data_IF_351358573786
#
_entry.id   IF_351358573786
#
_cell.length_a   1.000
_cell.length_b   1.000
_cell.length_c   1.000
_cell.angle_alpha   90.00
_cell.angle_beta   90.00
_cell.angle_gamma   90.00
#
_symmetry.space_group_name_H-M   'P 1'
#
loop_
_entity.id
_entity.type
_entity.pdbx_description
1 polymer ?
#
# COMPACT_ATOMS: atom_id res chain seq x y z
N UNK A 1 16.11 13.81 -3.29
CA UNK A 1 15.76 12.35 -2.40
C UNK A 1 13.94 12.49 -2.21
N UNK A 2 13.45 11.15 -1.88
CA UNK A 2 11.82 11.36 -1.75
C UNK A 2 11.37 9.83 -0.90
N UNK A 3 10.58 10.05 -0.45
CA UNK A 3 9.85 8.71 -0.42
C UNK A 3 8.45 8.35 -1.44
N UNK A 4 8.51 6.96 -1.21
CA UNK A 4 6.70 6.90 -1.79
C UNK A 4 6.37 5.53 -1.28
N UNK A 5 4.71 5.08 -1.24
CA UNK A 5 4.45 3.95 -0.91
C UNK A 5 3.05 3.57 -1.98
N UNK A 6 3.39 2.38 -3.00
CA UNK A 6 4.54 1.20 -2.73
C UNK A 6 5.15 1.30 -3.64
N UNK A 7 6.57 0.66 -3.83
CA UNK A 7 7.47 1.06 -4.89
C UNK A 7 6.72 0.92 -6.33
N UNK A 8 5.52 0.21 -6.30
CA UNK A 8 4.96 0.49 -7.76
C UNK A 8 4.63 1.48 -8.49
N UNK A 9 4.70 2.45 -7.31
CA UNK A 9 4.80 4.76 -7.62
C UNK A 9 6.22 4.81 -8.48
N UNK A 10 7.27 4.41 -8.46
CA UNK A 10 8.59 4.25 -8.89
C UNK A 10 8.82 3.64 -9.67
N UNK A 11 7.87 2.47 -9.92
CA UNK A 11 7.80 1.52 -11.07
C UNK A 11 7.20 2.43 -12.30
N UNK A 12 5.49 2.91 -11.84
CA UNK A 12 4.80 3.82 -12.53
C UNK A 12 5.79 5.42 -13.40
N UNK A 13 6.73 6.09 -12.62
CA UNK A 13 7.22 7.16 -12.96
C UNK A 13 8.46 7.10 -13.62
N UNK A 14 9.04 5.42 -13.56
CA UNK A 14 10.34 5.06 -14.34
C UNK A 14 10.04 4.58 -15.57
N UNK A 15 8.93 4.15 -15.86
CA UNK A 15 7.84 3.79 -17.32
C UNK A 15 7.14 4.73 -17.62
N UNK A 16 6.85 5.91 -17.39
CA UNK A 16 5.74 6.76 -17.74
C UNK A 16 4.85 6.50 -17.93
N UNK A 17 4.04 5.81 -17.32
CA UNK A 17 3.10 5.67 -16.78
C UNK A 17 1.87 6.13 -15.79
N UNK A 18 0.55 5.58 -15.95
CA UNK A 18 -0.25 6.06 -14.99
C UNK A 18 -0.21 7.25 -14.06
N UNK A 19 -0.25 8.09 -13.62
CA UNK A 19 -0.09 9.36 -13.69
C UNK A 19 0.94 10.43 -13.86
N UNK A 20 2.02 9.25 -14.58
CA UNK A 20 2.87 10.47 -14.82
C UNK A 20 2.72 10.14 -16.94
N UNK A 21 3.30 11.52 -17.24
CA UNK A 21 3.58 11.48 -18.68
C UNK A 21 4.54 11.18 -19.44
N UNK A 22 5.55 11.58 -18.69
CA UNK A 22 6.85 10.94 -19.17
C UNK A 22 7.67 10.53 -18.15
N UNK A 23 8.76 9.36 -19.33
CA UNK A 23 9.27 8.47 -18.32
C UNK A 23 10.84 9.23 -17.15
N UNK A 24 10.69 8.45 -16.30
CA UNK A 24 11.67 9.39 -15.12
C UNK A 24 12.91 8.35 -14.99
N UNK A 25 13.98 8.53 -15.92
CA UNK A 25 14.84 7.36 -16.14
C UNK A 25 15.59 7.33 -14.99
N UNK A 26 16.14 8.71 -14.43
CA UNK A 26 16.71 9.17 -13.51
C UNK A 26 16.63 8.40 -12.15
N UNK A 27 15.77 7.95 -11.89
CA UNK A 27 15.61 7.39 -10.76
C UNK A 27 16.30 6.03 -10.46
N UNK A 28 16.73 6.48 -9.05
CA UNK A 28 17.79 4.97 -8.28
C UNK A 28 17.00 4.95 -6.74
N UNK A 29 16.90 3.66 -6.45
CA UNK A 29 16.62 3.30 -5.53
C UNK A 29 17.91 3.52 -4.15
N UNK A 30 17.39 3.55 -3.08
CA UNK A 30 18.49 3.41 -1.90
C UNK A 30 18.14 2.15 -0.77
N UNK A 31 16.69 2.69 -0.57
CA UNK A 31 16.06 1.69 0.74
C UNK A 31 14.92 0.92 0.37
N UNK A 32 14.52 0.18 0.88
CA UNK A 32 12.72 -0.37 0.62
C UNK A 32 12.55 -0.67 1.89
N UNK A 33 12.07 0.07 3.13
CA UNK A 33 11.38 -0.67 4.39
C UNK A 33 10.40 -1.12 4.61
N UNK A 34 10.58 -2.35 5.20
CA UNK A 34 9.65 -2.83 4.91
C UNK A 34 8.48 -3.00 5.62
N UNK A 35 7.50 -2.65 4.76
CA UNK A 35 6.16 -2.47 5.74
C UNK A 35 4.86 -4.00 5.46
N UNK A 36 4.26 -3.91 5.92
CA UNK A 36 3.25 -5.22 5.85
C UNK A 36 1.82 -4.68 5.24
N UNK A 37 1.69 -3.52 5.03
CA UNK A 37 0.15 -3.01 4.32
C UNK A 37 -0.38 -3.68 3.14
N UNK A 38 -1.94 -3.85 2.45
CA UNK A 38 -2.28 -4.19 2.19
C UNK A 38 -3.87 -3.87 2.06
N UNK A 39 -3.96 -3.44 0.44
CA UNK A 39 -4.65 -2.88 0.26
C UNK A 39 -6.27 -3.67 0.33
N UNK A 40 -7.40 -3.03 0.93
CA UNK A 40 -8.62 -3.49 1.81
C UNK A 40 -9.91 -3.07 0.93
N UNK A 41 -10.81 -3.97 0.97
CA UNK A 41 -12.01 -3.22 0.32
C UNK A 41 -12.67 -3.80 2.12
N UNK A 42 -13.39 -2.54 2.55
CA UNK A 42 -13.83 -3.20 3.78
C UNK A 42 -15.43 -2.34 3.89
N UNK A 43 -16.68 -3.62 3.80
CA UNK A 43 -18.12 -3.29 3.42
C UNK A 43 -19.04 -3.72 4.61
N UNK A 44 -19.79 -3.73 4.90
CA UNK A 44 -20.51 -4.10 6.06
C UNK A 44 -21.00 -5.47 5.88
N UNK A 45 -20.74 -5.99 7.00
CA UNK A 45 -20.44 -7.88 7.10
C UNK A 45 -22.36 -8.36 6.63
N UNK A 46 -23.22 -7.42 6.86
CA UNK A 46 -24.77 -7.89 6.45
C UNK A 46 -25.07 -7.50 5.15
N UNK A 47 -24.21 -5.90 4.77
CA UNK A 47 -24.28 -6.00 2.84
C UNK A 47 -24.58 -7.28 1.99
N UNK A 48 -25.67 -6.84 0.73
CA UNK A 48 -25.10 -7.63 -0.01
C UNK A 48 -24.11 -7.62 -1.31
N UNK A 49 -23.09 -7.22 -0.31
CA UNK A 49 -21.98 -6.51 -1.43
C UNK A 49 -20.99 -8.05 -0.77
N UNK A 50 -20.75 -9.05 -2.35
CA UNK A 50 -19.66 -9.97 -1.87
C UNK A 50 -17.91 -9.60 -2.14
N UNK A 51 -18.00 -8.97 -3.58
CA UNK A 51 -16.85 -8.95 -4.13
C UNK A 51 -17.14 -7.54 -4.55
N UNK A 52 -15.71 -6.53 -5.25
CA UNK A 52 -16.08 -5.48 -5.97
C UNK A 52 -16.97 -5.01 -6.86
N UNK A 53 -17.14 -6.19 -7.32
CA UNK A 53 -18.12 -6.52 -8.49
C UNK A 53 -19.59 -5.65 -8.30
N UNK A 54 -19.88 -5.85 -7.22
CA UNK A 54 -21.27 -6.31 -6.13
C UNK A 54 -21.86 -4.89 -5.98
N UNK A 55 -20.57 -3.97 -6.09
CA UNK A 55 -21.06 -2.77 -5.29
C UNK A 55 -21.74 -1.58 -5.83
N UNK A 56 -22.74 -2.35 -7.40
CA UNK A 56 -23.50 -1.58 -7.98
C UNK A 56 -25.09 -2.46 -6.94
N UNK A 57 -25.24 -3.28 -6.26
CA UNK A 57 -26.33 -4.04 -5.44
C UNK A 57 -26.94 -3.28 -4.42
N UNK A 58 -26.04 -2.47 -3.71
CA UNK A 58 -26.64 -1.78 -2.23
C UNK A 58 -25.50 -0.57 -2.15
N UNK A 59 -26.39 0.78 -2.49
CA UNK A 59 -25.12 1.53 -2.02
C UNK A 59 -25.01 2.29 -0.85
N UNK A 60 -23.99 2.22 -0.50
CA UNK A 60 -23.09 2.35 0.51
C UNK A 60 -22.49 4.30 0.70
N UNK A 61 -22.05 4.73 1.57
CA UNK A 61 -21.53 5.87 2.49
C UNK A 61 -19.87 4.77 2.34
N UNK A 62 -19.40 5.69 1.10
CA UNK A 62 -18.05 4.39 0.72
C UNK A 62 -16.86 5.97 1.76
N UNK A 63 -15.93 5.87 2.24
CA UNK A 63 -15.07 6.55 2.93
C UNK A 63 -13.67 5.95 1.89
N UNK A 64 -12.66 6.83 0.94
CA UNK A 64 -11.60 6.44 -0.28
C UNK A 64 -10.93 7.84 0.79
N UNK A 65 -9.33 6.98 0.62
CA UNK A 65 -8.26 8.37 0.27
C UNK A 65 -8.51 9.14 -0.87
N UNK A 66 -8.49 11.00 -0.83
CA UNK A 66 -8.19 11.80 -1.66
C UNK A 66 -7.35 11.44 -2.70
N UNK A 67 -7.33 12.71 -3.70
CA UNK A 67 -6.77 12.30 -5.09
C UNK A 67 -4.98 12.61 -4.93
N UNK A 68 -4.52 13.34 -3.72
CA UNK A 68 -3.34 13.22 -3.61
C UNK A 68 -2.43 12.19 -2.72
N UNK A 69 -3.30 11.04 -2.50
CA UNK A 69 -2.99 9.57 -2.26
C UNK A 69 -2.43 8.74 -3.42
N UNK A 70 -1.40 7.97 -3.28
CA UNK A 70 -1.27 6.83 -3.99
C UNK A 70 -2.35 5.83 -4.34
N UNK A 71 -2.98 5.57 -3.15
CA UNK A 71 -4.19 4.72 -2.79
C UNK A 71 -5.61 4.69 -3.83
N UNK A 72 -5.68 6.11 -4.11
CA UNK A 72 -6.45 6.73 -5.28
C UNK A 72 -6.60 6.55 -6.16
N UNK A 73 -5.74 6.61 -7.01
CA UNK A 73 -5.02 5.74 -8.25
C UNK A 73 -5.48 4.26 -8.37
N UNK A 74 -4.54 3.43 -6.76
CA UNK A 74 -5.13 2.09 -7.23
C UNK A 74 -6.68 1.75 -7.11
N UNK A 75 -7.57 2.28 -6.31
CA UNK A 75 -9.06 2.39 -6.24
C UNK A 75 -9.72 2.72 -7.32
N UNK A 76 -9.06 3.57 -8.47
CA UNK A 76 -9.78 3.72 -9.63
C UNK A 76 -9.58 2.87 -10.82
N UNK A 77 -8.09 2.16 -10.52
CA UNK A 77 -8.07 1.36 -12.20
C UNK A 77 -8.10 0.06 -11.12
N UNK A 78 -8.64 -0.56 -9.96
CA UNK A 78 -9.56 -1.45 -9.31
C UNK A 78 -10.80 -1.57 -9.98
N UNK A 79 -11.58 -0.42 -9.55
CA UNK A 79 -13.35 0.08 -10.24
C UNK A 79 -12.96 -0.18 -11.75
N UNK A 80 -12.24 0.43 -12.38
CA UNK A 80 -12.05 0.23 -14.03
C UNK A 80 -12.00 -0.96 -14.67
N UNK A 81 -11.24 -1.90 -13.85
CA UNK A 81 -10.79 -3.13 -14.34
C UNK A 81 -12.04 -3.79 -13.71
N UNK A 82 -13.14 -3.69 -13.06
CA UNK A 82 -14.18 -3.81 -12.96
C UNK A 82 -15.48 -3.97 -13.45
N UNK A 83 -14.94 -2.73 -14.99
CA UNK A 83 -16.47 -1.75 -15.26
C UNK A 83 -17.06 -0.94 -14.57
N UNK A 84 -16.43 -0.30 -13.48
CA UNK A 84 -17.43 0.28 -12.58
C UNK A 84 -16.53 1.32 -12.45
N UNK A 85 -16.75 3.09 -12.08
CA UNK A 85 -16.24 4.27 -11.89
C UNK A 85 -16.86 4.69 -10.55
N UNK A 86 -15.93 5.87 -9.94
CA UNK A 86 -16.27 6.62 -8.61
C UNK A 86 -17.71 7.40 -8.95
N UNK A 87 -17.84 7.78 -10.29
CA UNK A 87 -18.75 8.55 -10.85
C UNK A 87 -19.97 7.66 -11.23
N UNK A 88 -19.42 6.43 -11.60
CA UNK A 88 -20.63 5.79 -11.91
C UNK A 88 -21.32 4.65 -10.81
N UNK A 89 -20.70 4.66 -9.56
CA UNK A 89 -20.92 4.43 -8.15
C UNK A 89 -22.12 5.64 -7.76
N UNK A 90 -21.39 7.11 -7.99
CA UNK A 90 -22.52 8.22 -7.15
C UNK A 90 -23.79 8.09 -7.80
N UNK A 91 -23.77 7.93 -9.72
CA UNK A 91 -24.85 8.09 -9.93
C UNK A 91 -25.69 6.77 -9.55
N UNK A 92 -25.06 5.73 -9.38
CA UNK A 92 -26.05 4.68 -8.61
C UNK A 92 -26.33 4.94 -7.34
N UNK A 93 -26.33 5.97 -6.45
CA UNK A 93 -26.49 6.65 -5.54
C UNK A 93 -25.24 6.70 -4.04
N UNK A 94 -24.32 5.87 -4.61
CA UNK A 94 -22.74 5.80 -3.70
C UNK A 94 -22.75 6.98 -3.32
N UNK A 95 -22.67 7.43 -1.84
CA UNK A 95 -22.05 8.54 -1.16
C UNK A 95 -20.68 8.51 -1.39
N UNK A 96 -19.65 9.19 -1.97
CA UNK A 96 -18.09 8.93 -2.03
C UNK A 96 -17.67 10.42 -1.22
N UNK A 97 -16.90 9.76 0.03
CA UNK A 97 -16.38 10.15 1.33
C UNK A 97 -14.61 10.03 1.06
N UNK A 98 -14.41 11.39 0.57
CA UNK A 98 -12.69 12.26 0.29
C UNK A 98 -11.99 12.08 1.79
N UNK A 99 -11.12 11.77 2.43
CA UNK A 99 -10.65 11.75 3.44
C UNK A 99 -8.82 12.06 3.20
N UNK A 100 -8.22 13.52 3.38
CA UNK A 100 -6.56 13.59 3.12
C UNK A 100 -6.34 12.74 4.38
N UNK A 101 -6.81 12.40 5.49
CA UNK A 101 -5.61 11.61 6.47
C UNK A 101 -5.97 10.13 6.53
N UNK A 102 -5.19 9.11 6.11
CA UNK A 102 -4.69 7.72 6.26
C UNK A 102 -5.93 7.21 7.82
N UNK A 103 -5.20 8.06 8.84
CA UNK A 103 -5.79 7.46 10.24
C UNK A 103 -6.90 8.00 10.36
N UNK A 104 -7.34 8.70 9.54
CA UNK A 104 -9.50 9.29 9.76
C UNK A 104 -10.15 7.98 8.80
N UNK A 105 -9.73 7.20 7.82
CA UNK A 105 -10.53 6.80 7.25
C UNK A 105 -11.37 5.40 8.02
N UNK A 106 -10.79 4.76 8.45
CA UNK A 106 -11.21 3.87 9.29
C UNK A 106 -11.97 4.21 10.32
N UNK A 107 -11.82 5.76 11.03
CA UNK A 107 -12.35 6.32 12.33
C UNK A 107 -13.74 7.12 11.51
N UNK A 108 -14.11 7.65 10.52
CA UNK A 108 -15.28 7.50 9.98
C UNK A 108 -16.56 6.25 9.92
N UNK A 109 -15.61 5.35 9.99
CA UNK A 109 -16.67 4.29 9.68
C UNK A 109 -17.17 3.60 11.21
N UNK A 110 -16.14 4.00 11.98
CA UNK A 110 -16.15 3.50 13.54
C UNK A 110 -17.52 4.65 14.43
N UNK A 111 -17.72 5.57 13.08
CA UNK A 111 -18.12 6.97 13.93
C UNK A 111 -19.35 6.62 13.65
N UNK A 112 -19.99 5.90 12.56
CA UNK A 112 -20.90 5.50 11.88
C UNK A 112 -21.34 6.89 10.84
N UNK A 113 -20.22 7.55 10.52
CA UNK A 113 -19.72 8.73 9.28
C UNK A 113 -19.95 8.01 7.99
N UNK A 114 -19.17 7.10 7.86
CA UNK A 114 -19.61 6.51 6.65
C UNK A 114 -20.01 4.79 6.72
N UNK A 115 -19.93 3.81 6.08
CA UNK A 115 -20.68 2.31 6.09
C UNK A 115 -19.64 1.40 5.77
N UNK A 116 -18.42 1.79 4.41
CA UNK A 116 -17.47 1.17 3.85
C UNK A 116 -16.61 2.11 3.66
N UNK A 117 -15.25 0.83 3.41
CA UNK A 117 -14.22 1.84 3.32
C UNK A 117 -13.09 0.84 2.35
N UNK A 118 -11.93 1.86 1.42
CA UNK A 118 -11.01 0.72 1.06
C UNK A 118 -9.16 1.60 1.34
N UNK A 119 -8.82 1.01 2.13
CA UNK A 119 -7.35 1.64 2.50
C UNK A 119 -6.24 0.28 2.54
N UNK A 120 -4.92 0.53 2.68
CA UNK A 120 -3.97 -0.32 2.46
C UNK A 120 -3.38 -0.39 4.32
N UNK A 121 -3.89 0.36 4.89
CA UNK A 121 -3.09 0.70 6.66
C UNK A 121 -3.71 -0.46 7.39
N UNK A 122 -3.83 -1.90 7.07
CA UNK A 122 -4.73 -2.42 7.83
C UNK A 122 -4.45 -3.03 8.91
N UNK A 123 -3.05 -2.71 9.99
CA UNK A 123 -2.39 -2.50 11.21
C UNK A 123 -2.80 -1.17 11.98
N UNK A 124 -3.46 -0.31 11.37
CA UNK A 124 -3.70 0.98 12.22
C UNK A 124 -4.63 0.76 13.40
N UNK A 125 -4.37 1.22 14.53
CA UNK A 125 -5.27 0.57 16.05
C UNK A 125 -6.96 0.66 15.75
N UNK A 126 -7.19 1.91 14.90
CA UNK A 126 -8.60 1.76 14.21
C UNK A 126 -9.10 0.77 13.48
N UNK A 127 -7.98 0.51 12.57
CA UNK A 127 -8.28 -0.74 11.59
C UNK A 127 -8.62 -2.41 11.73
N UNK A 128 -7.42 -2.39 13.10
CA UNK A 128 -7.38 -3.40 13.46
C UNK A 128 -8.60 -3.53 14.62
N UNK A 129 -9.43 -2.34 15.83
CA UNK A 129 -10.52 -2.43 15.97
C UNK A 129 -11.62 -2.83 15.17
N UNK A 130 -11.89 -2.13 14.19
CA UNK A 130 -13.00 -2.54 13.12
C UNK A 130 -12.80 -3.83 12.89
N UNK A 131 -11.74 -4.60 12.02
CA UNK A 131 -11.65 -5.23 11.71
C UNK A 131 -12.25 -6.72 13.10
N UNK A 132 -11.48 -6.54 14.26
CA UNK A 132 -11.63 -7.69 15.16
C UNK A 132 -13.13 -7.88 15.54
N UNK A 133 -14.16 -6.11 14.94
CA UNK A 133 -15.39 -5.96 15.42
C UNK A 133 -16.49 -7.02 14.83
N UNK A 134 -16.12 -7.73 13.69
CA UNK A 134 -16.48 -8.78 12.70
C UNK A 134 -18.10 -8.18 12.07
N UNK A 135 -18.20 -6.88 12.01
CA UNK A 135 -18.66 -5.87 11.72
C UNK A 135 -18.73 -5.95 10.33
N UNK A 136 -17.47 -5.85 9.62
CA UNK A 136 -17.15 -5.49 8.37
C UNK A 136 -16.66 -7.15 7.45
N UNK A 137 -17.14 -7.23 6.27
CA UNK A 137 -16.18 -7.63 5.04
C UNK A 137 -15.82 -7.48 4.27
N UNK A 138 -14.41 -8.27 4.41
CA UNK A 138 -13.33 -7.62 2.94
C UNK A 138 -13.47 -8.34 2.23
N UNK A 139 -13.45 -7.57 0.93
CA UNK A 139 -13.56 -7.82 -0.49
C UNK A 139 -12.39 -8.63 -1.16
N UNK A 140 -12.52 -9.55 -2.09
CA UNK A 140 -11.14 -10.17 -2.61
C UNK A 140 -11.29 -9.95 -3.58
N UNK A 141 -10.05 -9.12 -4.43
CA UNK A 141 -9.77 -8.89 -5.57
C UNK A 141 -9.69 -10.25 -6.45
N UNK A 142 -9.86 -10.55 -7.73
CA UNK A 142 -10.00 -11.21 -8.90
C UNK A 142 -8.46 -11.38 -9.44
N UNK A 143 -7.86 -12.60 -9.50
CA UNK A 143 -7.05 -12.84 -9.66
C UNK A 143 -6.72 -12.11 -11.12
N UNK A 144 -7.84 -11.94 -11.92
CA UNK A 144 -7.15 -11.29 -13.40
C UNK A 144 -7.25 -9.87 -13.50
N UNK A 145 -7.93 -9.46 -12.22
CA UNK A 145 -7.76 -7.62 -11.90
C UNK A 145 -6.26 -7.70 -11.30
N UNK A 146 -6.40 -8.73 -10.56
CA UNK A 146 -4.83 -8.59 -9.92
C UNK A 146 -3.88 -8.77 -10.68
N UNK A 147 -3.67 -9.74 -11.94
CA UNK A 147 -2.46 -9.40 -12.81
C UNK A 147 -2.77 -8.65 -13.65
N UNK A 148 -3.53 -8.03 -14.01
CA UNK A 148 -4.03 -6.89 -14.92
C UNK A 148 -3.34 -5.73 -14.54
N UNK A 149 -3.33 -5.25 -13.27
CA UNK A 149 -2.61 -3.79 -12.25
C UNK A 149 -1.61 -3.97 -12.40
N UNK A 150 -1.61 -5.40 -11.91
CA UNK A 150 0.53 -5.98 -11.97
C UNK A 150 1.14 -5.48 -13.20
N UNK A 151 0.77 -5.92 -14.14
CA UNK A 151 1.12 -6.23 -15.58
C UNK A 151 1.35 -4.38 -16.15
N UNK A 152 0.10 -3.72 -15.89
CA UNK A 152 -0.28 -2.30 -16.44
C UNK A 152 0.64 -1.25 -15.54
N UNK A 153 0.35 -1.63 -14.11
CA UNK A 153 0.99 -0.69 -13.42
C UNK A 153 2.19 -0.89 -12.24
N UNK A 154 2.31 -2.28 -12.44
CA UNK A 154 4.05 -3.04 -11.33
C UNK A 154 2.88 -3.49 -9.79
N UNK A 155 1.94 -3.31 -9.60
CA UNK A 155 1.33 -3.57 -8.54
C UNK A 155 1.44 -5.12 -7.98
N UNK A 156 1.97 -5.65 -6.77
CA UNK A 156 2.57 -6.57 -6.66
C UNK A 156 1.26 -7.36 -6.24
N UNK A 157 1.14 -8.52 -6.13
CA UNK A 157 0.47 -9.19 -5.48
C UNK A 157 0.15 -9.57 -3.85
N UNK A 158 -0.85 -9.87 -3.27
CA UNK A 158 -0.60 -10.06 -2.02
C UNK A 158 -1.84 -10.57 -1.49
N UNK A 159 -1.66 -11.78 -0.41
CA UNK A 159 -2.67 -12.22 0.56
C UNK A 159 -3.24 -11.76 1.44
N UNK A 160 -4.09 -11.21 2.11
CA UNK A 160 -4.31 -11.27 3.98
C UNK A 160 -5.10 -12.56 4.22
N UNK A 161 -4.11 -13.74 4.99
CA UNK A 161 -4.38 -14.79 5.21
C UNK A 161 -5.47 -15.01 6.22
N UNK A 162 -6.45 -16.15 5.51
CA UNK A 162 -7.44 -16.87 7.07
C UNK A 162 -7.24 -16.53 8.48
N UNK A 163 -8.10 -16.64 9.10
CA UNK A 163 -8.27 -16.09 10.44
C UNK A 163 -7.56 -14.42 10.78
N UNK A 164 -6.68 -13.74 10.19
CA UNK A 164 -6.91 -12.41 10.07
C UNK A 164 -7.05 -11.34 10.87
N UNK A 165 -8.65 -11.51 10.65
CA UNK A 165 -10.19 -10.89 11.65
C UNK A 165 -11.70 -12.13 11.41
N UNK A 166 -12.17 -11.55 12.04
CA UNK A 166 -13.63 -12.43 12.30
C UNK A 166 -14.40 -12.88 10.44
N UNK A 167 -14.31 -13.74 10.72
CA UNK A 167 -15.14 -13.79 8.94
C UNK A 167 -14.60 -13.66 7.73
N UNK A 168 -13.16 -13.84 8.02
CA UNK A 168 -11.89 -13.83 7.38
C UNK A 168 -11.93 -15.78 7.32
N UNK A 169 -12.57 -16.52 6.40
CA UNK A 169 -12.60 -18.18 6.28
C UNK A 169 -11.63 -18.70 5.66
N UNK A 170 -11.47 -17.64 4.40
CA UNK A 170 -10.16 -18.08 3.47
C UNK A 170 -9.25 -17.20 3.21
N UNK A 171 -8.47 -17.00 2.48
CA UNK A 171 -7.60 -16.35 2.13
C UNK A 171 -7.89 -15.29 1.36
N UNK A 172 -7.48 -14.10 1.37
CA UNK A 172 -8.04 -12.73 0.64
C UNK A 172 -7.10 -12.66 -0.29
N UNK A 173 -7.18 -12.89 -1.50
CA UNK A 173 -6.32 -11.74 -2.32
C UNK A 173 -6.55 -10.48 -2.63
N UNK A 174 -5.22 -9.56 -2.45
CA UNK A 174 -5.72 -8.71 -2.21
C UNK A 174 -4.07 -7.63 -3.50
N UNK A 175 -4.40 -6.51 -3.72
CA UNK A 175 -3.24 -5.26 -3.87
C UNK A 175 -2.12 -5.39 -2.78
N UNK A 176 -0.50 -5.71 -2.83
CA UNK A 176 0.43 -5.26 -1.98
C UNK A 176 0.61 -4.28 -2.34
N UNK A 177 0.48 -3.53 -1.40
CA UNK A 177 0.97 -1.97 -0.75
C UNK A 177 2.01 -2.29 -0.01
N UNK A 178 2.48 -3.21 0.53
CA UNK A 178 3.96 -3.06 1.37
C UNK A 178 5.10 -1.93 0.87
N UNK A 179 6.03 -1.68 1.37
CA UNK A 179 7.21 -1.02 1.64
C UNK A 179 6.81 0.76 1.40
N UNK A 180 7.94 1.23 1.62
CA UNK A 180 8.28 2.53 2.07
C UNK A 180 9.44 2.44 1.05
N UNK A 181 9.37 3.13 -0.23
CA UNK A 181 10.66 3.15 -1.29
C UNK A 181 11.42 4.79 -0.69
N UNK A 182 12.40 4.62 -0.24
CA UNK A 182 13.52 5.84 -0.32
C UNK A 182 14.48 5.87 -1.99
N UNK A 183 14.16 6.87 -2.60
CA UNK A 183 14.61 7.42 -3.53
C UNK A 183 15.48 8.37 -4.10
N UNK A 184 16.53 8.75 -5.26
CA UNK A 184 16.74 9.56 -5.29
C UNK A 184 17.32 9.53 -6.79
N UNK A 185 17.70 10.73 -7.35
CA UNK A 185 17.96 10.77 -8.93
C UNK A 185 19.26 10.19 -8.91
N UNK A 186 20.10 9.85 -9.97
CA UNK A 186 20.92 9.56 -10.53
C UNK A 186 22.35 10.22 -10.58
N UNK A 187 22.00 11.58 -10.58
CA UNK A 187 22.85 12.46 -10.40
C UNK A 187 23.43 12.77 -8.74
N UNK A 188 22.89 11.76 -8.02
CA UNK A 188 22.93 12.16 -6.28
C UNK A 188 24.79 11.35 -6.57
N UNK A 189 25.76 12.62 -5.69
CA UNK A 189 26.80 11.94 -5.29
C UNK A 189 26.73 10.50 -4.90
N UNK A 190 28.18 9.68 -5.66
CA UNK A 190 28.28 8.47 -4.56
C UNK A 190 28.26 8.31 -3.29
N UNK A 191 29.44 9.33 -2.78
CA UNK A 191 29.49 9.53 -1.39
C UNK A 191 28.14 10.08 -0.29
N UNK A 192 27.31 10.96 -0.95
CA UNK A 192 26.35 11.03 -0.45
C UNK A 192 25.18 10.02 -0.40
N UNK A 193 25.26 8.93 -1.29
CA UNK A 193 24.40 8.03 -1.73
C UNK A 193 24.76 6.86 -0.96
N UNK A 194 26.02 6.70 -0.62
CA UNK A 194 26.60 5.90 0.24
C UNK A 194 26.42 5.92 1.56
N UNK A 195 26.49 7.14 2.27
CA UNK A 195 26.05 7.57 3.76
C UNK A 195 25.00 7.57 4.15
N UNK A 196 24.09 7.45 3.45
CA UNK A 196 22.61 7.63 3.16
C UNK A 196 22.04 5.81 3.62
N UNK A 197 22.79 5.23 2.76
CA UNK A 197 22.39 3.88 2.84
C UNK A 197 23.21 3.47 4.07
N UNK A 198 23.96 3.91 4.33
CA UNK A 198 25.11 3.58 5.98
C UNK A 198 23.89 3.87 6.95
N UNK A 199 23.55 5.15 7.14
CA UNK A 199 23.05 5.99 8.32
C UNK A 199 21.80 4.70 8.36
N UNK A 200 20.61 4.85 7.39
CA UNK A 200 19.48 4.03 7.01
C UNK A 200 19.88 2.85 7.75
N UNK A 201 20.84 2.16 7.41
CA UNK A 201 21.05 0.58 7.89
C UNK A 201 21.65 0.48 9.76
N UNK A 202 22.68 1.51 10.02
CA UNK A 202 23.50 1.21 11.02
C UNK A 202 22.52 2.23 12.03
N UNK A 203 21.89 3.14 11.94
CA UNK A 203 20.69 3.88 12.48
C UNK A 203 19.32 3.16 12.21
N UNK A 204 19.36 1.79 12.11
CA UNK A 204 17.52 1.70 11.57
C UNK A 204 16.90 1.63 12.91
N UNK A 205 17.37 1.37 14.01
CA UNK A 205 17.12 0.84 15.35
C UNK A 205 16.39 2.48 15.70
N UNK A 206 17.16 4.01 15.73
CA UNK A 206 17.37 5.22 16.12
C UNK A 206 15.98 6.22 15.35
N UNK A 207 16.20 5.56 13.92
CA UNK A 207 15.34 5.92 12.45
C UNK A 207 13.85 5.86 12.38
N UNK A 208 14.01 4.15 12.24
CA UNK A 208 12.79 3.57 12.05
C UNK A 208 12.23 2.31 13.34
N UNK A 209 12.84 1.38 13.74
CA UNK A 209 12.35 0.72 14.85
C UNK A 209 11.67 1.36 15.92
N UNK A 210 12.61 1.80 16.81
CA UNK A 210 12.21 3.11 17.75
C UNK A 210 10.77 3.45 17.48
N UNK A 211 10.02 3.90 16.74
CA UNK A 211 8.51 4.42 16.81
C UNK A 211 7.62 2.75 16.59
N UNK A 212 8.46 1.97 16.52
CA UNK A 212 7.55 0.48 16.37
C UNK A 212 7.91 0.22 17.98
N UNK A 213 8.77 0.26 18.57
CA UNK A 213 8.74 -0.25 19.57
C UNK A 213 7.86 -1.06 20.70
N UNK A 214 7.55 -2.15 20.64
CA UNK A 214 6.40 -2.73 21.72
C UNK A 214 5.20 -2.72 21.12
N UNK A 215 5.17 -2.31 19.87
CA UNK A 215 3.63 -2.84 19.16
C UNK A 215 3.40 -4.31 18.95
N UNK A 216 3.22 -5.18 19.06
CA UNK A 216 3.14 -6.99 18.04
C UNK A 216 3.27 -6.67 17.17
N UNK A 217 3.87 -7.75 16.60
CA UNK A 217 4.23 -8.24 14.90
C UNK A 217 3.10 -7.91 14.14
N UNK A 218 1.76 -8.79 14.62
CA UNK A 218 0.61 -8.89 13.72
C UNK A 218 -0.15 -7.10 13.61
N UNK A 219 0.61 -6.03 14.60
CA UNK A 219 -0.14 -4.96 14.83
C UNK A 219 0.59 -4.02 14.43
N UNK A 220 1.92 -3.88 13.43
CA UNK A 220 2.84 -3.32 13.53
C UNK A 220 2.69 -3.10 11.98
N UNK A 221 2.97 -1.84 11.63
CA UNK A 221 3.03 -1.87 9.73
C UNK A 221 4.41 -1.90 9.74
N UNK A 222 5.15 -1.44 10.21
CA UNK A 222 7.13 -1.88 9.93
C UNK A 222 7.19 -3.23 10.61
N UNK A 223 8.24 -4.02 9.13
CA UNK A 223 8.32 -5.30 10.08
C UNK A 223 9.64 -5.36 10.85
N UNK A 224 9.64 -5.58 12.28
CA UNK A 224 11.01 -5.34 12.95
C UNK A 224 10.54 -6.63 13.49
N UNK A 225 12.30 -7.01 13.74
CA UNK A 225 13.41 -6.44 13.40
C UNK A 225 14.31 -5.80 12.24
N UNK A 226 14.17 -4.68 11.20
CA UNK A 226 14.70 -4.55 9.74
C UNK A 226 15.66 -5.35 9.71
N UNK A 227 15.38 -6.49 8.49
CA UNK A 227 16.44 -6.92 7.82
C UNK A 227 17.38 -6.53 6.80
N UNK A 228 18.39 -6.27 6.95
CA UNK A 228 19.48 -5.24 5.74
C UNK A 228 19.45 -6.24 4.52
N UNK A 229 19.39 -7.31 4.46
CA UNK A 229 19.02 -8.78 3.52
C UNK A 229 18.17 -8.51 2.75
N UNK A 230 17.13 -7.85 2.79
CA UNK A 230 16.05 -7.36 2.38
C UNK A 230 15.30 -6.13 1.95
N UNK A 231 15.93 -5.28 2.67
CA UNK A 231 15.52 -3.76 2.16
C UNK A 231 15.94 -3.25 0.80
N UNK A 232 16.65 -3.87 0.02
CA UNK A 232 17.74 -3.48 -1.13
C UNK A 232 16.52 -4.25 -2.48
N UNK A 233 15.43 -5.21 -1.88
CA UNK A 233 14.84 -6.36 -2.97
C UNK A 233 13.73 -5.60 -3.62
N UNK A 234 12.57 -5.39 -2.91
CA UNK A 234 11.50 -4.69 -3.33
C UNK A 234 11.57 -2.64 -3.94
N UNK A 235 12.40 -2.74 -4.71
CA UNK A 235 12.52 -1.54 -4.93
C UNK A 235 11.55 -0.92 -5.96
N UNK A 236 10.77 -2.10 -6.43
CA UNK A 236 9.68 -1.89 -7.83
C UNK A 236 10.96 -2.21 -9.41
N UNK A 237 10.85 -1.50 -10.13
CA UNK A 237 11.31 -1.61 -11.19
C UNK A 237 12.39 -0.73 -11.71
N UNK A 238 13.03 0.24 -10.77
CA UNK A 238 13.88 1.26 -10.59
C UNK A 238 15.23 0.80 -10.34
N UNK A 239 16.68 0.73 -10.83
CA UNK A 239 17.90 1.03 -10.47
C UNK A 239 17.86 0.92 -8.99
N UNK A 240 18.84 0.05 -8.42
CA UNK A 240 19.56 0.95 -7.18
C UNK A 240 20.92 1.93 -7.61
N UNK A 241 21.05 2.62 -6.47
CA UNK A 241 21.86 3.98 -6.57
C UNK A 241 23.38 2.67 -6.46
N UNK A 242 24.43 2.69 -7.58
CA UNK A 242 25.44 2.25 -7.99
C UNK A 242 26.44 2.32 -6.49
N UNK A 243 26.43 3.41 -5.20
CA UNK A 243 26.68 3.37 -4.23
C UNK A 243 26.06 3.09 -3.44
N UNK A 244 25.08 2.64 -3.51
CA UNK A 244 24.20 2.14 -2.02
C UNK A 244 24.14 0.09 -2.79
N UNK A 245 24.24 -0.03 -3.74
CA UNK A 245 24.61 -1.77 -4.32
C UNK A 245 26.07 -1.74 -3.42
N UNK A 246 26.93 -0.88 -3.67
CA UNK A 246 28.40 -0.89 -2.98
C UNK A 246 28.21 -1.52 -1.56
N UNK A 247 27.40 -0.55 -0.87
CA UNK A 247 27.30 -0.39 0.23
C UNK A 247 26.44 -1.97 0.92
N UNK A 248 25.81 -2.39 -0.01
CA UNK A 248 25.20 -3.62 0.55
C UNK A 248 26.07 -4.96 0.27
N UNK A 249 26.88 -5.04 -1.06
CA UNK A 249 28.10 -6.07 -1.80
C UNK A 249 29.40 -5.96 -0.18
N UNK A 250 29.71 -5.01 0.22
CA UNK A 250 30.52 -4.52 0.82
C UNK A 250 30.21 -5.26 2.45
N UNK A 251 29.23 -4.82 2.89
CA UNK A 251 28.97 -5.56 4.01
C UNK A 251 27.87 -7.47 4.22
N UNK A 252 28.01 -7.91 2.92
CA UNK A 252 27.62 -9.22 2.82
C UNK A 252 25.84 -9.15 2.82
N UNK A 253 25.19 -8.36 2.79
CA UNK A 253 24.28 -8.08 2.49
C UNK A 253 23.03 -8.49 1.02
N UNK A 254 24.17 -8.29 0.45
CA UNK A 254 24.10 -8.75 -1.05
C UNK A 254 25.10 -9.86 -1.35
#
# INVERSE_FOLDING_TARGET
MGFTTPPACATMAYRGIGPFGKKLKNLRAIISLPHNDRMLWAVPAKSKIHSVKDMEKEPLRLVIPDKNFPVRFAVEKILEAYGLSLNGLKNHGWQIIEESHCLKIPVLVMQGKADALVHEGMRTPAWLKLGRSGAMRFLPIDHSVLQKISVEYGYRKAVVPKGMFPGIDEDIPCVDFSDWLLFVRDDMPDDLAYLITKICIEKKREIFEFYFRGIPEGESNLVCPVDPKQVWRNIGEIPLHPAAERYYKEHGYM
#
